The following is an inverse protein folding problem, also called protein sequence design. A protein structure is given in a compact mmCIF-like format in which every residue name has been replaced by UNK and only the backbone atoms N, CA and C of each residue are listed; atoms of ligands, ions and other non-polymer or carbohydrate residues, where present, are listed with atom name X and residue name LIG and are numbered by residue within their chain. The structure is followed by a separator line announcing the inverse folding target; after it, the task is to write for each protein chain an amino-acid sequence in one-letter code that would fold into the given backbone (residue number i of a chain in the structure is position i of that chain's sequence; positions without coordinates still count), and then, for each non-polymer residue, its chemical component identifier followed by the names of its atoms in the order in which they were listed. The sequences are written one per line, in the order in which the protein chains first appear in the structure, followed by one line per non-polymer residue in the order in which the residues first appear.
data_IF_850480958584
#
_entry.id   IF_850480958584
#
_cell.length_a   1.000
_cell.length_b   1.000
_cell.length_c   1.000
_cell.angle_alpha   90.00
_cell.angle_beta   90.00
_cell.angle_gamma   90.00
#
_symmetry.space_group_name_H-M   'P 1'
#
loop_
_entity.id
_entity.type
_entity.pdbx_description
1 polymer ?
#
# COMPACT_ATOMS: atom_id res chain seq x y z
N UNK A 1 0.35 -10.45 1.81
CA UNK A 1 -0.83 -9.60 1.89
C UNK A 1 -0.10 -8.63 0.40
N UNK A 2 -1.47 -8.38 -0.26
CA UNK A 2 -1.32 -8.05 -1.88
C UNK A 2 -2.17 -6.76 -1.97
N UNK A 3 -1.80 -5.65 -2.20
CA UNK A 3 -2.40 -4.00 -2.53
C UNK A 3 -2.09 -3.74 -4.11
N UNK A 4 -3.13 -3.32 -4.60
CA UNK A 4 -2.91 -2.98 -5.99
C UNK A 4 -2.85 -0.93 -6.13
N UNK A 5 -1.93 -0.98 -6.61
CA UNK A 5 -1.82 0.87 -6.87
C UNK A 5 -2.34 1.33 -8.24
N UNK A 6 -3.33 1.95 -8.29
CA UNK A 6 -3.63 2.60 -9.22
C UNK A 6 -3.05 3.66 -9.50
N UNK A 7 -2.39 4.06 -10.75
CA UNK A 7 -1.29 5.12 -11.47
C UNK A 7 -2.16 5.47 -12.88
N UNK A 8 -2.06 6.57 -13.27
CA UNK A 8 -2.23 7.57 -14.63
C UNK A 8 -1.60 6.41 -15.46
N UNK A 9 -0.43 5.48 -15.33
CA UNK A 9 0.17 4.75 -16.21
C UNK A 9 -0.11 3.27 -16.20
N UNK A 10 -1.72 3.23 -15.21
CA UNK A 10 -1.75 1.23 -14.97
C UNK A 10 -1.62 1.18 -13.41
N UNK A 11 -1.74 -0.22 -12.85
CA UNK A 11 -2.15 -0.49 -12.10
C UNK A 11 -0.58 -1.58 -11.25
N UNK A 12 -0.15 -1.21 -10.59
CA UNK A 12 0.91 -2.12 -10.21
C UNK A 12 0.27 -2.67 -8.36
N UNK A 13 1.11 -3.88 -8.73
CA UNK A 13 0.55 -4.85 -7.47
C UNK A 13 1.65 -4.96 -6.33
N UNK A 14 1.71 -4.79 -5.31
CA UNK A 14 2.48 -4.70 -4.09
C UNK A 14 2.06 -6.06 -3.15
N UNK A 15 3.53 -6.64 -3.05
CA UNK A 15 3.28 -7.65 -1.80
C UNK A 15 4.01 -6.86 -0.28
N UNK A 16 2.90 -7.40 0.56
CA UNK A 16 3.65 -6.76 1.53
C UNK A 16 4.23 -7.93 2.69
N UNK A 17 5.15 -8.02 3.50
CA UNK A 17 5.57 -8.64 4.27
C UNK A 17 5.56 -8.40 5.62
N UNK A 18 4.59 -8.88 5.95
CA UNK A 18 3.74 -8.50 7.34
C UNK A 18 4.89 -9.09 8.52
N UNK A 19 5.35 -10.25 8.05
CA UNK A 19 6.11 -11.22 9.25
C UNK A 19 7.29 -10.66 9.40
N UNK A 20 8.09 -10.01 8.25
CA UNK A 20 9.26 -9.53 8.57
C UNK A 20 9.43 -8.01 9.21
N UNK A 21 8.38 -7.40 8.49
CA UNK A 21 8.20 -5.99 8.66
C UNK A 21 6.41 -5.23 9.33
N UNK A 22 6.09 -6.10 10.50
CA UNK A 22 4.54 -6.01 10.68
C UNK A 22 4.02 -4.22 10.91
N UNK A 23 5.30 -3.35 11.87
CA UNK A 23 5.02 -2.10 11.82
C UNK A 23 4.68 -1.07 10.40
N UNK A 24 5.96 -1.50 9.90
CA UNK A 24 6.21 -0.23 8.62
C UNK A 24 4.67 -1.17 7.86
N UNK A 25 4.11 -2.51 7.61
CA UNK A 25 2.66 -2.68 7.05
C UNK A 25 1.84 -2.45 7.57
N UNK A 26 1.03 -1.97 9.19
CA UNK A 26 0.20 -1.33 9.59
C UNK A 26 0.40 -0.21 9.24
N UNK A 27 1.70 0.58 9.16
CA UNK A 27 1.59 1.90 9.14
C UNK A 27 1.13 2.48 7.83
N UNK A 28 1.70 1.72 6.55
CA UNK A 28 1.20 1.57 5.41
C UNK A 28 -0.16 1.79 5.03
N UNK A 29 -0.66 0.72 5.87
CA UNK A 29 -1.87 -0.07 5.07
C UNK A 29 -3.49 1.22 5.70
N UNK A 30 -2.51 1.82 7.11
CA UNK A 30 -3.52 2.98 7.55
C UNK A 30 -3.60 4.37 6.94
N UNK A 31 -2.18 4.69 6.33
CA UNK A 31 -2.16 5.85 5.24
C UNK A 31 -3.30 5.14 3.90
N UNK A 32 -3.24 4.39 3.44
CA UNK A 32 -4.10 3.60 2.40
C UNK A 32 -5.32 4.26 2.52
N UNK A 33 -5.80 3.24 3.68
CA UNK A 33 -6.88 3.52 4.39
C UNK A 33 -7.73 5.00 4.67
N UNK A 34 -6.42 5.70 4.63
CA UNK A 34 -6.87 7.12 5.04
C UNK A 34 -6.94 7.78 3.42
N UNK A 35 -6.65 7.30 2.45
CA UNK A 35 -6.47 7.92 0.75
C UNK A 35 -5.02 8.77 1.15
N UNK A 36 -4.20 8.66 1.60
CA UNK A 36 -3.58 9.61 1.73
C UNK A 36 -2.20 9.57 -0.19
N UNK A 37 -2.49 9.13 -0.29
CA UNK A 37 -2.08 8.57 -1.73
C UNK A 37 -2.37 8.97 -2.55
N UNK A 38 -3.38 9.29 -2.62
CA UNK A 38 -4.47 9.66 -3.58
C UNK A 38 -4.35 10.66 -4.31
N UNK A 39 -4.28 10.83 -5.84
CA UNK A 39 -3.63 11.71 -6.50
C UNK A 39 -1.92 12.29 -6.31
N UNK A 40 -0.94 11.80 -6.37
CA UNK A 40 0.21 11.50 -5.98
C UNK A 40 0.66 11.02 -6.95
#
# INVERSE_FOLDING_TARGET
MAVKLHTNHGVITLELDAEKAPVTVANFLAYVEAGHYDNT
#
